data_IF_593918896924
#
_entry.id   IF_593918896924
#
_cell.length_a   1.000
_cell.length_b   1.000
_cell.length_c   1.000
_cell.angle_alpha   90.00
_cell.angle_beta   90.00
_cell.angle_gamma   90.00
#
_symmetry.space_group_name_H-M   'P 1'
#
loop_
_entity.id
_entity.type
_entity.pdbx_description
1 polymer ?
#
# COMPACT_ATOMS: atom_id res chain seq x y z
N UNK A 1 -17.94 -4.23 34.50
CA UNK A 1 -17.36 -4.25 32.79
C UNK A 1 -16.33 -4.49 32.94
N UNK A 2 -15.78 -5.50 32.31
CA UNK A 2 -14.36 -6.11 32.23
C UNK A 2 -13.62 -4.97 31.23
N UNK A 3 -12.43 -4.16 31.70
CA UNK A 3 -12.02 -3.13 30.54
C UNK A 3 -10.53 -4.15 30.40
N UNK A 4 -11.38 -4.79 28.37
CA UNK A 4 -10.42 -5.31 27.46
C UNK A 4 -9.62 -4.21 27.60
N UNK A 5 -8.37 -4.60 27.76
CA UNK A 5 -7.24 -3.89 27.63
C UNK A 5 -6.24 -4.72 26.59
N UNK A 6 -7.22 -4.27 25.58
CA UNK A 6 -6.80 -4.09 23.69
C UNK A 6 -4.65 -3.71 23.75
N UNK A 7 -4.02 -4.68 23.73
CA UNK A 7 -2.81 -4.62 23.51
C UNK A 7 -2.53 -3.68 22.21
N UNK A 8 -2.20 -2.91 21.97
CA UNK A 8 -2.31 -1.95 20.91
C UNK A 8 -0.97 -1.92 20.46
N UNK A 9 0.41 -2.84 21.12
CA UNK A 9 1.78 -2.42 20.51
C UNK A 9 1.63 -3.67 19.93
N UNK A 10 0.92 -4.89 20.16
CA UNK A 10 0.75 -6.12 19.53
C UNK A 10 0.25 -5.90 18.32
N UNK A 11 -0.83 -5.13 17.94
CA UNK A 11 -0.92 -5.25 16.95
C UNK A 11 -0.37 -4.67 15.58
N UNK A 12 0.03 -3.18 16.25
CA UNK A 12 1.60 -2.44 15.59
C UNK A 12 2.30 -3.50 15.50
N UNK A 13 3.17 -4.54 15.62
CA UNK A 13 3.59 -5.32 15.43
C UNK A 13 3.72 -6.32 14.51
N UNK A 14 2.30 -6.64 14.29
CA UNK A 14 1.96 -7.58 13.21
C UNK A 14 1.81 -7.25 11.81
N UNK A 15 1.41 -5.76 12.04
CA UNK A 15 1.22 -5.11 11.01
C UNK A 15 2.37 -4.79 10.06
N UNK A 16 3.67 -4.36 10.75
CA UNK A 16 4.99 -4.01 10.67
C UNK A 16 5.57 -5.58 10.09
N UNK A 17 5.69 -6.74 10.31
CA UNK A 17 5.65 -8.12 9.87
C UNK A 17 4.75 -8.22 9.01
N UNK A 18 3.75 -8.03 8.53
CA UNK A 18 3.02 -8.49 7.77
C UNK A 18 3.51 -7.92 6.46
N UNK A 19 4.07 -6.20 6.41
CA UNK A 19 4.08 -5.44 5.43
C UNK A 19 5.60 -4.91 5.29
N UNK A 20 6.66 -6.03 5.74
CA UNK A 20 7.74 -5.65 5.98
C UNK A 20 8.66 -5.14 4.61
N UNK A 21 8.00 -5.14 2.97
CA UNK A 21 8.39 -5.24 1.96
C UNK A 21 8.36 -3.91 1.16
N UNK A 22 8.02 -3.07 1.64
CA UNK A 22 7.17 -1.96 1.25
C UNK A 22 7.90 -1.02 0.09
N UNK A 23 9.72 -1.30 0.29
CA UNK A 23 10.34 -1.16 -0.77
C UNK A 23 10.34 -1.53 -1.90
N UNK A 24 9.88 -2.94 -1.70
CA UNK A 24 9.21 -3.34 -3.62
C UNK A 24 7.56 -2.69 -4.05
N UNK A 25 8.03 -2.79 -5.21
CA UNK A 25 6.24 -2.61 -6.17
C UNK A 25 5.09 -3.68 -5.53
N UNK A 26 5.55 -5.33 -5.25
CA UNK A 26 5.10 -6.28 -5.09
C UNK A 26 4.70 -6.04 -3.97
N UNK A 27 5.07 -5.46 -2.75
CA UNK A 27 4.80 -5.47 -1.23
C UNK A 27 3.92 -3.84 -1.48
N UNK A 28 4.17 -3.61 -2.23
CA UNK A 28 3.26 -2.10 -2.31
C UNK A 28 1.23 -2.44 -2.64
N UNK A 29 1.46 -3.67 -4.00
CA UNK A 29 0.34 -4.05 -4.67
C UNK A 29 -0.37 -4.72 -3.64
N UNK A 30 0.51 -5.40 -2.20
CA UNK A 30 0.17 -6.82 -1.22
C UNK A 30 -0.86 -5.31 -0.72
N UNK A 31 -0.49 -4.26 -0.01
CA UNK A 31 -0.97 -3.22 1.24
C UNK A 31 -2.18 -2.32 0.26
N UNK A 32 -2.30 -2.18 -1.03
CA UNK A 32 -3.11 -1.70 -1.36
C UNK A 32 -4.40 -2.50 -2.19
N UNK A 33 -4.27 -3.85 -2.14
CA UNK A 33 -4.83 -5.13 -2.13
C UNK A 33 -5.74 -5.23 -0.86
N UNK A 34 -5.32 -4.59 0.55
CA UNK A 34 -5.52 -4.42 1.89
C UNK A 34 -6.28 -3.44 2.65
N UNK A 35 -6.22 -2.78 1.34
CA UNK A 35 -7.14 -1.12 1.49
C UNK A 35 -7.79 -1.24 2.11
N UNK A 36 -9.50 -2.06 1.23
CA UNK A 36 -10.48 -1.94 2.17
C UNK A 36 -10.85 -2.71 3.51
N UNK A 37 -10.11 -3.69 3.49
CA UNK A 37 -9.63 -4.27 4.90
C UNK A 37 -9.12 -3.65 6.25
N UNK A 38 -8.13 -2.30 5.94
CA UNK A 38 -7.55 -1.72 6.64
C UNK A 38 -8.62 -0.68 7.12
N UNK A 39 -9.11 0.15 6.11
CA UNK A 39 -10.12 0.72 5.94
C UNK A 39 -11.30 0.24 6.72
N UNK A 40 -11.68 -0.73 6.73
CA UNK A 40 -12.26 -1.41 7.82
C UNK A 40 -11.80 -1.29 8.88
N UNK A 41 -10.64 -1.54 9.33
CA UNK A 41 -10.37 -1.60 11.06
C UNK A 41 -10.22 -0.63 11.39
N UNK A 42 -9.77 0.75 10.83
CA UNK A 42 -9.82 1.81 11.02
C UNK A 42 -11.30 2.16 11.61
N UNK A 43 -11.98 1.92 11.06
CA UNK A 43 -13.04 2.60 11.71
C UNK A 43 -13.86 1.47 12.80
N UNK A 44 -13.11 0.86 13.01
CA UNK A 44 -13.47 -0.25 14.09
C UNK A 44 -12.41 0.32 15.29
N UNK A 45 -11.47 1.55 15.39
CA UNK A 45 -10.90 2.33 16.42
C UNK A 45 -9.35 1.33 16.29
N UNK A 46 -8.74 1.00 15.12
CA UNK A 46 -7.47 0.36 14.71
C UNK A 46 -6.65 1.57 14.35
N UNK A 47 -5.71 2.36 15.62
CA UNK A 47 -4.40 3.49 15.10
C UNK A 47 -3.59 2.96 14.27
N UNK A 48 -3.39 1.42 14.83
CA UNK A 48 -2.30 1.19 13.23
C UNK A 48 -2.73 0.78 11.67
N UNK A 49 -3.94 0.69 11.47
CA UNK A 49 -4.41 0.37 10.22
C UNK A 49 -4.78 1.85 9.51
N UNK A 50 -4.72 3.41 10.66
CA UNK A 50 -5.20 4.48 10.50
C UNK A 50 -3.59 5.19 9.78
N UNK A 51 -2.58 5.00 10.84
CA UNK A 51 -1.16 5.14 10.51
C UNK A 51 -0.48 4.28 9.06
N UNK A 52 -1.00 3.17 8.68
CA UNK A 52 -0.59 2.59 7.31
C UNK A 52 -1.61 3.64 6.28
N UNK A 53 -2.78 4.02 6.73
CA UNK A 53 -3.21 4.42 5.37
C UNK A 53 -2.91 5.78 5.38
N UNK A 54 -2.27 6.45 6.48
CA UNK A 54 -1.78 7.89 6.29
C UNK A 54 -0.86 7.75 5.44
N UNK A 55 0.23 6.85 6.04
CA UNK A 55 1.00 6.75 5.76
C UNK A 55 1.04 6.48 3.87
N UNK A 56 -0.21 5.50 3.54
CA UNK A 56 0.06 5.17 2.22
C UNK A 56 -0.67 6.35 1.28
N UNK A 57 -1.41 6.39 2.03
CA UNK A 57 -1.80 8.11 1.27
C UNK A 57 -0.26 9.08 1.16
N UNK A 58 -0.14 9.62 1.99
CA UNK A 58 1.31 10.29 1.64
C UNK A 58 2.42 9.85 0.63
N UNK A 59 2.32 8.62 0.70
CA UNK A 59 3.70 7.79 -0.32
C UNK A 59 3.11 8.04 -1.92
N UNK A 60 1.54 7.98 -1.97
CA UNK A 60 0.98 8.18 -3.19
C UNK A 60 1.14 9.37 -3.89
N UNK A 61 1.20 10.67 -2.89
CA UNK A 61 1.03 11.69 -3.19
C UNK A 61 2.42 12.39 -3.53
N UNK A 62 2.99 11.64 -2.71
CA UNK A 62 4.94 12.36 -3.08
C UNK A 62 5.42 11.20 -4.05
N UNK A 63 4.72 10.12 -4.64
CA UNK A 63 5.59 9.20 -5.48
C UNK A 63 5.23 9.91 -7.17
N UNK A 64 5.14 10.75 -7.36
CA UNK A 64 4.71 11.47 -8.81
C UNK A 64 3.82 11.04 -9.84
N UNK A 65 2.90 10.33 -9.09
CA UNK A 65 2.25 9.55 -10.03
C UNK A 65 1.40 10.74 -11.36
N UNK A 66 1.21 10.13 -12.76
CA UNK A 66 0.71 10.89 -13.58
C UNK A 66 -1.20 10.70 -12.92
N UNK A 67 -1.89 11.02 -13.69
CA UNK A 67 -3.31 11.04 -13.52
C UNK A 67 -3.89 10.03 -14.13
N UNK A 68 -3.10 9.42 -14.98
CA UNK A 68 -3.63 8.18 -15.61
C UNK A 68 -3.19 6.66 -14.52
N UNK A 69 -2.21 7.30 -13.93
CA UNK A 69 -1.43 6.39 -13.07
C UNK A 69 -2.46 6.56 -11.87
N UNK A 70 -2.59 7.48 -11.33
CA UNK A 70 -3.99 7.62 -9.77
C UNK A 70 -4.83 7.05 -10.56
N UNK A 71 -5.41 7.02 -11.42
CA UNK A 71 -6.79 6.74 -11.87
C UNK A 71 -7.38 5.16 -11.67
N UNK A 72 -5.72 4.33 -12.56
CA UNK A 72 -5.89 2.99 -12.55
C UNK A 72 -5.84 2.66 -10.94
N UNK A 73 -5.02 3.69 -10.51
CA UNK A 73 -5.05 2.38 -8.82
C UNK A 73 -5.96 3.07 -8.04
N UNK A 74 -6.74 4.11 -8.24
CA UNK A 74 -8.32 4.41 -7.92
C UNK A 74 -9.09 3.25 -7.65
N UNK A 75 -9.30 2.75 -9.57
CA UNK A 75 -10.26 1.93 -9.88
C UNK A 75 -10.05 0.66 -9.08
N UNK A 76 -8.58 0.37 -9.40
CA UNK A 76 -8.58 -1.06 -8.87
C UNK A 76 -9.17 -1.15 -7.55
N UNK A 77 -8.26 -0.40 -6.68
CA UNK A 77 -8.30 -0.78 -5.34
C UNK A 77 -9.14 -0.19 -4.12
N UNK A 78 -9.75 0.93 -4.68
CA UNK A 78 -10.48 1.86 -3.88
C UNK A 78 -11.93 1.48 -4.48
N UNK A 79 -12.22 1.79 -5.98
CA UNK A 79 -14.04 1.20 -6.15
C UNK A 79 -13.95 -0.28 -6.45
N UNK A 80 -12.91 -1.50 -6.54
CA UNK A 80 -12.62 -2.61 -6.41
C UNK A 80 -13.25 -2.92 -7.75
N UNK A 81 -13.11 -2.53 -9.24
CA UNK A 81 -12.90 -2.97 -9.85
C UNK A 81 -11.71 -3.68 -10.50
N UNK A 82 -12.53 -4.98 -11.71
CA UNK A 82 -11.23 -5.24 -12.26
C UNK A 82 -10.15 -4.84 -13.08
N UNK A 83 -8.82 -5.40 -13.39
CA UNK A 83 -8.52 -4.72 -14.41
C UNK A 83 -9.05 -4.89 -15.89
N UNK A 84 -10.03 -5.55 -16.21
CA UNK A 84 -10.67 -5.45 -17.00
C UNK A 84 -11.75 -4.30 -17.51
N UNK A 85 -12.81 -4.31 -16.07
CA UNK A 85 -13.75 -3.55 -15.66
C UNK A 85 -12.81 -1.45 -16.08
N UNK A 86 -11.66 -1.69 -15.25
CA UNK A 86 -10.58 -0.49 -14.95
C UNK A 86 -10.47 -0.08 -16.54
N UNK A 87 -9.99 -1.13 -17.42
CA UNK A 87 -9.56 -1.11 -19.14
C UNK A 87 -10.38 -0.32 -19.44
N UNK A 88 -11.69 -0.74 -19.37
CA UNK A 88 -13.14 -0.71 -20.26
C UNK A 88 -12.94 0.84 -19.50
N UNK A 89 -13.24 1.31 -18.31
CA UNK A 89 -13.44 3.04 -18.00
C UNK A 89 -12.59 3.86 -18.36
N UNK A 90 -11.24 3.09 -18.53
CA UNK A 90 -10.10 4.38 -19.20
C UNK A 90 -9.82 3.87 -20.51
N UNK A 91 -10.85 3.35 -21.59
CA UNK A 91 -10.55 3.01 -22.86
C UNK A 91 -9.47 3.19 -23.02
N UNK A 92 -8.62 1.59 -22.33
CA UNK A 92 -7.02 1.04 -22.78
C UNK A 92 -7.07 -0.05 -22.85
N UNK A 93 -5.88 -0.62 -23.14
CA UNK A 93 -6.25 -2.60 -22.75
C UNK A 93 -5.76 -3.04 -21.22
N UNK A 94 -6.12 -4.15 -20.95
CA UNK A 94 -5.87 -4.63 -20.02
C UNK A 94 -4.19 -4.67 -19.70
N UNK A 95 -3.69 -4.80 -21.42
CA UNK A 95 -2.18 -4.71 -20.70
C UNK A 95 -1.49 -3.31 -20.10
N UNK A 96 -2.10 -2.04 -20.47
CA UNK A 96 -1.92 -0.76 -20.40
C UNK A 96 -2.22 -0.89 -19.02
N UNK A 97 -3.25 -1.28 -18.61
CA UNK A 97 -3.74 -0.96 -17.08
C UNK A 97 -2.59 -1.78 -16.20
N UNK A 98 -2.28 -3.19 -16.82
CA UNK A 98 -1.14 -3.69 -15.48
C UNK A 98 0.28 -2.89 -15.66
N UNK A 99 -0.02 -2.30 -17.01
CA UNK A 99 1.46 -1.44 -17.05
C UNK A 99 1.60 -0.23 -15.99
N UNK A 100 0.05 0.74 -15.85
CA UNK A 100 0.28 1.57 -15.20
C UNK A 100 0.03 1.43 -13.73
N UNK A 101 -0.50 0.36 -12.83
CA UNK A 101 -0.42 -0.03 -11.83
C UNK A 101 0.82 -0.56 -11.39
N UNK A 102 1.63 -1.39 -12.10
CA UNK A 102 2.92 -1.59 -11.82
C UNK A 102 4.14 -0.90 -11.75
N UNK A 103 3.77 0.46 -12.62
CA UNK A 103 4.82 1.38 -12.52
C UNK A 103 4.25 2.60 -11.50
N UNK A 104 3.19 2.25 -10.92
CA UNK A 104 2.98 3.06 -10.11
C UNK A 104 3.30 2.64 -8.68
N UNK A 105 2.85 1.25 -8.50
CA UNK A 105 3.57 0.27 -7.57
C UNK A 105 4.60 0.74 -7.19
N UNK A 106 5.84 0.31 -8.35
CA UNK A 106 7.34 1.07 -8.13
C UNK A 106 7.15 2.30 -7.45
N UNK A 107 7.24 3.34 -7.80
CA UNK A 107 7.12 4.63 -7.85
C UNK A 107 6.92 4.74 -6.51
N UNK A 108 5.65 4.55 -5.88
CA UNK A 108 5.54 4.38 -4.39
C UNK A 108 6.54 3.56 -3.54
N UNK A 109 6.76 2.54 -4.06
CA UNK A 109 7.44 1.81 -3.63
C UNK A 109 9.08 2.57 -3.03
N UNK A 110 9.69 3.74 -4.05
CA UNK A 110 10.21 3.87 -3.91
C UNK A 110 10.40 5.59 -2.62
N UNK A 111 8.96 5.90 -2.59
CA UNK A 111 9.30 6.68 -1.41
C UNK A 111 9.01 6.12 -0.38
N UNK A 112 8.70 4.76 0.01
CA UNK A 112 9.10 3.89 1.62
C UNK A 112 10.23 3.38 1.82
N UNK A 113 10.78 3.42 -0.06
CA UNK A 113 12.36 2.98 0.23
C UNK A 113 13.28 4.04 0.65
N UNK A 114 12.68 5.47 0.39
CA UNK A 114 13.49 6.55 0.91
C UNK A 114 13.17 6.85 2.26
N UNK A 115 12.03 6.76 2.89
CA UNK A 115 11.53 6.51 3.83
C UNK A 115 12.36 5.72 5.16
N UNK A 116 12.60 4.83 4.49
CA UNK A 116 13.27 3.25 5.74
C UNK A 116 14.82 3.54 5.24
N UNK A 117 15.53 4.52 4.58
CA UNK A 117 16.69 5.13 4.73
C UNK A 117 17.50 6.24 5.14
N UNK A 118 15.97 6.47 5.64
CA UNK A 118 16.15 7.77 6.72
C UNK A 118 15.62 7.35 7.88
N UNK A 119 15.40 6.37 8.30
CA UNK A 119 14.69 5.51 9.88
C UNK A 119 13.79 6.51 10.18
N UNK A 120 12.98 6.06 9.22
CA UNK A 120 11.20 6.72 9.52
C UNK A 120 10.55 5.28 10.41
N UNK A 121 11.17 4.23 10.26
CA UNK A 121 10.52 3.28 11.17
C UNK A 121 10.39 2.00 10.09
N UNK A 122 10.37 2.07 8.74
CA UNK A 122 10.08 0.69 7.84
C UNK A 122 11.58 0.33 7.58
N UNK A 123 11.43 -1.07 7.06
CA UNK A 123 12.48 -1.93 6.78
C UNK A 123 12.58 -1.85 5.85
N UNK A 124 13.98 -1.83 5.05
CA UNK A 124 13.91 -2.18 3.80
C UNK A 124 14.15 -4.45 3.75
N UNK A 125 13.43 -4.99 2.36
CA UNK A 125 14.01 -5.84 1.99
C UNK A 125 15.48 -6.26 2.16
N UNK A 126 16.30 -6.75 3.05
CA UNK A 126 17.20 -7.13 2.52
C UNK A 126 17.66 -8.27 1.75
N UNK A 127 17.71 -8.44 0.78
CA UNK A 127 18.23 -9.86 -0.16
C UNK A 127 19.15 -10.32 0.83
N UNK A 128 19.27 -11.22 1.46
CA UNK A 128 20.86 -12.00 1.56
C UNK A 128 20.89 -12.69 0.52
N UNK A 129 21.75 -12.09 -0.12
CA UNK A 129 22.54 -12.70 -0.96
C UNK A 129 23.34 -14.10 -0.41
N UNK A 130 22.56 -14.88 -1.22
CA UNK A 130 23.41 -16.24 -0.92
C UNK A 130 24.31 -16.78 -1.92
N UNK A 131 25.91 -16.40 -1.31
CA UNK A 131 26.97 -16.58 -1.93
C UNK A 131 27.25 -18.09 -2.08
#
# INVERSE_FOLDING_TARGET
>A
MGAVKTDFQSKERALDSKYVALDSADGVKLLLGDYNALTQRRYAGDYAACDILIDLSTAIERAGLTDRQREALRLVFVGEYTQVETAQALGVSKQTVNRLISVAAAKVARVYEAWSRMGEGYALTIEEETA
#
